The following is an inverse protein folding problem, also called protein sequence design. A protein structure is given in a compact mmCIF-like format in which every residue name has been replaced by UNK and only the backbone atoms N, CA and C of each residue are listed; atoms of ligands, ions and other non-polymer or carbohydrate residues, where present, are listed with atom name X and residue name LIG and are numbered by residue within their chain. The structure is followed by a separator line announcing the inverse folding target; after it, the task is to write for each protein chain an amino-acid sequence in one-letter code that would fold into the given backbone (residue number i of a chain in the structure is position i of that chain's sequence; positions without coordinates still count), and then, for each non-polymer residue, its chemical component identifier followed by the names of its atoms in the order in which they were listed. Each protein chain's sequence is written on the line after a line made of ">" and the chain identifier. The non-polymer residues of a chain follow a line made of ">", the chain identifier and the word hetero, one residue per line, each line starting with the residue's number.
data_IF_762707438583
#
_entry.id   IF_762707438583
#
_cell.length_a   1.000
_cell.length_b   1.000
_cell.length_c   1.000
_cell.angle_alpha   90.00
_cell.angle_beta   90.00
_cell.angle_gamma   90.00
#
_symmetry.space_group_name_H-M   'P 1'
#
loop_
_entity.id
_entity.type
_entity.pdbx_description
1 polymer ?
#
# COMPACT_ATOMS: atom_id res chain seq x y z
N UNK A 1 -11.20 -13.53 -27.20
CA UNK A 1 -11.00 -12.91 -26.24
C UNK A 1 -10.31 -11.67 -26.69
N UNK A 2 -11.08 -10.85 -26.56
CA UNK A 2 -10.71 -9.25 -26.68
C UNK A 2 -9.76 -8.90 -25.61
N UNK A 3 -7.98 -8.59 -26.61
CA UNK A 3 -7.34 -8.41 -25.60
C UNK A 3 -7.64 -6.86 -25.50
N UNK A 4 -7.50 -6.36 -24.21
CA UNK A 4 -7.56 -5.22 -23.90
C UNK A 4 -6.64 -3.70 -24.64
N UNK A 5 -7.01 -2.99 -25.07
CA UNK A 5 -6.35 -1.99 -25.82
C UNK A 5 -5.90 -0.79 -25.33
N UNK A 6 -6.09 -0.65 -24.29
CA UNK A 6 -5.74 0.47 -23.11
C UNK A 6 -6.74 0.26 -21.77
N UNK A 7 -5.92 1.09 -20.71
CA UNK A 7 -6.58 1.11 -19.14
C UNK A 7 -6.63 2.49 -18.86
N UNK A 8 -7.54 2.99 -18.69
CA UNK A 8 -7.34 4.24 -17.98
C UNK A 8 -7.56 4.39 -16.22
N UNK A 9 -6.59 4.76 -15.24
CA UNK A 9 -6.47 4.64 -14.06
C UNK A 9 -7.35 5.93 -13.77
N UNK A 10 -8.35 5.48 -12.70
CA UNK A 10 -9.04 7.35 -12.42
C UNK A 10 -8.27 6.63 -10.69
N UNK A 11 -7.60 7.90 -9.66
CA UNK A 11 -7.31 7.08 -8.79
C UNK A 11 -7.42 8.69 -7.92
N UNK A 12 -7.67 8.59 -6.76
CA UNK A 12 -7.62 9.82 -5.86
C UNK A 12 -5.96 9.63 -5.57
N UNK A 13 -5.55 11.12 -5.10
CA UNK A 13 -4.03 11.62 -4.57
C UNK A 13 -4.48 12.70 -3.65
N UNK A 14 -3.95 12.97 -2.28
CA UNK A 14 -4.26 14.04 -1.81
C UNK A 14 -3.36 13.20 -0.06
N UNK A 15 -2.94 14.56 0.26
CA UNK A 15 -2.45 15.13 1.86
C UNK A 15 -3.15 13.53 2.54
N UNK A 16 -4.50 14.10 2.80
CA UNK A 16 -5.11 13.29 3.56
C UNK A 16 -5.63 11.71 2.96
N UNK A 17 -5.34 11.42 1.73
CA UNK A 17 -5.32 9.95 1.44
C UNK A 17 -4.07 9.17 1.41
N UNK A 18 -2.97 9.37 1.27
CA UNK A 18 -1.75 9.13 1.42
C UNK A 18 -1.08 8.90 -0.37
N UNK A 19 -0.15 8.42 -0.36
CA UNK A 19 0.19 7.68 -1.57
C UNK A 19 0.24 6.03 -1.74
N UNK A 20 -0.89 5.29 -0.68
CA UNK A 20 -0.66 3.93 -0.75
C UNK A 20 -1.66 3.68 -2.48
N UNK A 21 -2.80 4.67 -2.39
CA UNK A 21 -3.53 4.09 -3.72
C UNK A 21 -3.19 4.07 -5.19
N UNK A 22 -2.26 5.87 -5.12
CA UNK A 22 -1.47 5.33 -6.58
C UNK A 22 -0.44 4.76 -6.31
N UNK A 23 0.00 4.51 -5.61
CA UNK A 23 1.20 3.00 -5.85
C UNK A 23 0.67 1.86 -5.88
N UNK A 24 -0.36 1.39 -5.31
CA UNK A 24 -0.85 0.44 -5.91
C UNK A 24 -1.51 0.05 -7.03
N UNK A 25 -2.24 1.27 -7.82
CA UNK A 25 -2.68 1.74 -9.03
C UNK A 25 -1.51 1.43 -10.03
N UNK A 26 -0.36 2.39 -9.73
CA UNK A 26 1.40 2.34 -10.89
C UNK A 26 1.90 0.54 -10.56
N UNK A 27 1.45 0.16 -9.72
CA UNK A 27 2.26 -1.19 -9.67
C UNK A 27 1.65 -2.21 -10.68
N UNK A 28 -0.27 -1.81 -10.41
CA UNK A 28 -1.03 -2.72 -11.27
C UNK A 28 -0.66 -2.05 -12.89
N UNK A 29 -0.60 -1.16 -13.11
CA UNK A 29 -0.25 -0.37 -14.80
C UNK A 29 1.17 -0.87 -15.16
N UNK A 30 1.89 -1.09 -14.10
CA UNK A 30 3.73 -1.74 -14.39
C UNK A 30 3.34 -2.95 -14.43
N UNK A 31 2.31 -3.88 -14.09
CA UNK A 31 1.94 -5.75 -14.54
C UNK A 31 1.33 -5.55 -15.86
N UNK A 32 0.69 -4.59 -16.31
CA UNK A 32 -0.10 -4.58 -17.59
C UNK A 32 0.71 -3.94 -18.78
N UNK A 33 2.12 -3.20 -18.39
CA UNK A 33 2.52 -2.59 -19.28
C UNK A 33 3.73 -3.90 -19.72
N UNK A 34 4.13 -5.21 -18.84
CA UNK A 34 4.86 -6.03 -19.75
C UNK A 34 3.38 -7.38 -20.61
N UNK A 35 2.67 -6.80 -20.51
CA UNK A 35 1.59 -7.65 -21.51
C UNK A 35 1.46 -6.70 -22.35
N UNK A 36 1.83 -5.25 -22.51
CA UNK A 36 2.03 -4.62 -23.55
C UNK A 36 0.64 -3.64 -23.73
N UNK A 37 -0.30 -3.84 -22.88
CA UNK A 37 -1.27 -2.89 -22.30
C UNK A 37 -0.88 -1.25 -22.47
N UNK A 38 -1.31 -0.40 -22.47
CA UNK A 38 -0.98 0.92 -22.79
C UNK A 38 -1.71 1.28 -21.12
N UNK A 39 -1.32 2.24 -20.02
CA UNK A 39 -2.06 2.87 -19.31
C UNK A 39 -1.57 4.18 -19.40
N UNK A 40 -2.71 4.46 -18.90
CA UNK A 40 -2.67 6.59 -18.40
C UNK A 40 -3.35 6.73 -16.90
N UNK A 41 -3.10 7.63 -17.07
CA UNK A 41 -3.77 7.87 -15.40
C UNK A 41 -4.18 9.23 -15.17
N UNK A 42 -5.54 9.52 -14.72
CA UNK A 42 -6.88 10.81 -14.38
C UNK A 42 -6.44 10.78 -12.48
N UNK A 43 -5.87 11.85 -12.05
CA UNK A 43 -5.95 11.75 -11.14
C UNK A 43 -6.85 13.01 -10.51
N UNK A 44 -7.63 12.58 -9.20
CA UNK A 44 -8.39 13.42 -8.79
C UNK A 44 -7.61 14.54 -7.76
N UNK A 45 -8.08 15.48 -6.98
CA UNK A 45 -7.42 16.13 -5.76
C UNK A 45 -7.04 18.06 -6.82
N UNK A 46 -5.71 17.98 -6.07
CA UNK A 46 -5.78 19.94 -6.69
C UNK A 46 -4.80 19.50 -8.18
N UNK A 47 -5.20 18.79 -8.76
CA UNK A 47 -4.70 19.01 -10.01
C UNK A 47 -3.04 18.64 -10.12
N UNK A 48 -2.69 18.01 -8.93
CA UNK A 48 -1.13 17.99 -9.56
C UNK A 48 -0.71 16.40 -9.23
N UNK A 49 0.12 16.22 -11.01
CA UNK A 49 0.39 14.66 -11.23
C UNK A 49 1.30 14.07 -10.27
N UNK A 50 0.89 13.41 -9.39
CA UNK A 50 2.06 13.07 -8.33
C UNK A 50 3.54 12.51 -9.01
N UNK A 51 4.57 12.98 -8.04
CA UNK A 51 6.06 12.20 -8.68
C UNK A 51 5.98 10.48 -9.10
N UNK A 52 5.09 9.33 -8.25
CA UNK A 52 5.16 8.24 -8.61
C UNK A 52 4.78 8.14 -10.22
N UNK A 53 4.09 8.63 -10.67
CA UNK A 53 3.07 8.18 -11.81
C UNK A 53 4.57 8.93 -13.20
N UNK A 54 4.69 10.25 -13.15
CA UNK A 54 5.56 10.69 -14.03
C UNK A 54 7.14 10.05 -13.93
N UNK A 55 7.57 9.57 -12.36
CA UNK A 55 8.82 9.14 -12.46
C UNK A 55 8.60 7.56 -12.95
N UNK A 56 7.49 7.02 -12.95
CA UNK A 56 7.09 5.61 -13.65
C UNK A 56 6.83 5.85 -15.23
N UNK A 57 6.74 7.16 -16.07
CA UNK A 57 6.83 7.27 -17.53
C UNK A 57 5.51 6.86 -18.10
N UNK A 58 4.37 7.18 -17.44
CA UNK A 58 2.94 7.04 -17.83
C UNK A 58 2.56 8.40 -17.77
N UNK A 59 1.61 8.34 -19.16
CA UNK A 59 0.99 9.85 -19.23
C UNK A 59 -0.22 9.80 -18.41
N UNK A 60 -0.37 11.18 -17.48
CA UNK A 60 -1.03 11.44 -16.52
C UNK A 60 -2.00 13.20 -16.79
N UNK A 61 -2.71 12.72 -15.85
CA UNK A 61 -3.72 14.35 -15.88
C UNK A 61 -4.38 14.61 -14.62
N UNK A 62 -4.44 15.61 -14.40
CA UNK A 62 -4.73 15.76 -12.92
C UNK A 62 -6.47 16.68 -13.36
N UNK A 63 -7.30 16.12 -12.41
CA UNK A 63 -8.41 16.99 -12.08
C UNK A 63 -8.30 17.97 -11.32
N UNK A 64 -9.01 19.51 -11.52
CA UNK A 64 -8.66 20.34 -10.71
C UNK A 64 -10.17 21.02 -10.59
N UNK A 65 -10.15 21.04 -9.37
CA UNK A 65 -11.85 22.02 -8.71
C UNK A 65 -13.11 20.69 -9.01
N UNK A 66 -12.77 19.58 -8.99
CA UNK A 66 -13.99 18.50 -9.32
C UNK A 66 -13.60 17.46 -8.06
N UNK A 67 -14.98 17.54 -7.75
CA UNK A 67 -14.90 16.34 -6.57
C UNK A 67 -14.85 14.56 -7.05
N UNK A 68 -13.90 14.11 -6.69
CA UNK A 68 -14.46 12.68 -7.24
C UNK A 68 -15.55 11.93 -7.03
N UNK A 69 -16.28 11.28 -8.06
CA UNK A 69 -17.86 10.63 -8.01
C UNK A 69 -18.28 11.57 -8.22
N UNK A 70 -18.24 12.96 -8.46
CA UNK A 70 -19.46 13.42 -9.34
C UNK A 70 -19.23 13.51 -10.77
N UNK A 71 -20.74 14.18 -11.08
CA UNK A 71 -20.73 14.12 -12.89
C UNK A 71 -19.82 14.53 -13.87
N UNK A 72 -19.04 15.40 -13.18
CA UNK A 72 -17.93 16.25 -13.68
C UNK A 72 -16.86 14.88 -13.75
N UNK A 73 -16.27 14.66 -12.73
CA UNK A 73 -15.21 13.71 -12.77
C UNK A 73 -15.43 12.52 -13.78
N UNK A 74 -16.89 12.07 -13.87
CA UNK A 74 -16.97 10.91 -15.04
C UNK A 74 -16.96 11.29 -15.80
N UNK A 75 -17.74 12.73 -16.46
CA UNK A 75 -17.41 13.25 -17.79
C UNK A 75 -15.64 13.11 -17.98
N UNK A 76 -14.98 13.70 -17.63
CA UNK A 76 -13.85 13.62 -17.81
C UNK A 76 -13.08 12.30 -17.78
N UNK A 77 -13.41 11.51 -16.61
CA UNK A 77 -13.13 10.30 -17.00
C UNK A 77 -13.93 9.18 -18.72
N UNK A 78 -14.45 9.62 -18.93
CA UNK A 78 -15.27 8.67 -20.10
C UNK A 78 -14.59 9.73 -21.14
N UNK A 79 -14.40 10.80 -21.17
CA UNK A 79 -14.14 11.84 -22.74
C UNK A 79 -12.28 11.61 -22.35
N UNK A 80 -11.29 11.25 -21.50
CA UNK A 80 -10.35 10.82 -21.64
C UNK A 80 -9.85 9.03 -21.93
N UNK A 81 -10.92 8.43 -21.38
CA UNK A 81 -10.79 7.01 -21.82
C UNK A 81 -11.20 7.14 -23.73
N UNK A 82 -12.10 7.65 -24.01
CA UNK A 82 -12.42 7.76 -24.98
C UNK A 82 -11.55 8.31 -25.93
N UNK A 83 -10.72 9.38 -25.53
CA UNK A 83 -9.57 10.10 -26.81
C UNK A 83 -8.48 9.37 -26.74
N UNK A 84 -8.14 8.52 -25.75
CA UNK A 84 -6.60 7.74 -26.03
C UNK A 84 -7.06 6.08 -26.09
N UNK A 85 -8.50 5.62 -26.67
CA UNK A 85 -8.82 4.14 -27.16
C UNK A 85 -8.44 3.49 -25.96
N UNK A 86 -9.12 3.70 -24.78
CA UNK A 86 -8.75 2.65 -23.45
C UNK A 86 -10.43 1.91 -23.67
N UNK A 87 -10.48 0.88 -23.60
CA UNK A 87 -11.51 -0.07 -23.65
C UNK A 87 -12.18 -0.59 -22.10
N UNK A 88 -10.67 -0.25 -20.95
CA UNK A 88 -10.97 -0.44 -19.89
C UNK A 88 -11.00 0.37 -18.88
N UNK A 89 -11.08 0.40 -17.32
CA UNK A 89 -11.01 1.64 -16.25
C UNK A 89 -11.08 1.25 -15.31
N UNK A 90 -9.19 1.36 -14.56
CA UNK A 90 -9.31 1.23 -13.05
C UNK A 90 -9.81 2.06 -12.12
N UNK A 91 -10.50 1.76 -11.91
CA UNK A 91 -11.17 2.97 -10.07
C UNK A 91 -10.45 2.39 -8.76
N UNK A 92 -9.75 3.34 -8.26
CA UNK A 92 -9.23 3.69 -7.01
C UNK A 92 -9.59 4.90 -6.25
N UNK A 93 -10.95 4.70 -5.53
CA UNK A 93 -11.27 5.67 -4.81
C UNK A 93 -12.35 5.51 -3.49
N UNK A 94 -12.18 6.05 -3.04
CA UNK A 94 -12.97 6.03 -1.43
C UNK A 94 -14.74 6.83 -2.16
N UNK A 95 -14.51 7.89 -2.40
CA UNK A 95 -15.86 9.01 -2.55
C UNK A 95 -16.51 8.24 -3.84
N UNK A 96 -16.08 7.40 -5.10
CA UNK A 96 -16.95 6.34 -5.85
C UNK A 96 -18.05 5.54 -5.21
N UNK A 97 -19.12 6.00 -5.99
CA UNK A 97 -20.35 4.96 -5.40
C UNK A 97 -20.66 3.96 -6.48
N UNK A 98 -21.49 3.23 -6.34
CA UNK A 98 -22.37 2.14 -7.54
C UNK A 98 -22.72 2.48 -8.73
N UNK A 99 -23.26 4.04 -8.96
CA UNK A 99 -23.80 4.61 -9.87
C UNK A 99 -22.56 5.11 -10.66
N UNK A 100 -21.92 5.77 -10.24
CA UNK A 100 -20.48 6.31 -11.28
C UNK A 100 -20.08 4.95 -11.86
N UNK A 101 -19.69 3.71 -11.32
CA UNK A 101 -18.96 2.49 -11.56
C UNK A 101 -20.12 2.13 -12.58
N UNK A 102 -21.63 2.02 -12.56
CA UNK A 102 -22.58 1.47 -13.62
C UNK A 102 -22.55 2.52 -14.62
N UNK A 103 -22.43 3.50 -14.75
CA UNK A 103 -22.34 4.17 -15.73
C UNK A 103 -21.39 4.22 -16.59
N UNK A 104 -19.90 4.24 -15.85
CA UNK A 104 -18.56 3.60 -16.80
C UNK A 104 -18.79 2.34 -17.45
N UNK A 105 -19.05 1.58 -16.77
CA UNK A 105 -19.86 -0.06 -17.44
C UNK A 105 -21.33 0.36 -18.75
N UNK A 106 -21.54 1.28 -18.27
CA UNK A 106 -23.24 1.55 -19.27
C UNK A 106 -22.29 1.99 -20.93
N UNK A 107 -21.02 2.82 -20.71
CA UNK A 107 -20.08 3.11 -21.45
C UNK A 107 -19.58 1.98 -22.70
N UNK A 108 -20.02 1.12 -22.24
CA UNK A 108 -18.78 -0.23 -22.65
C UNK A 108 -17.54 -0.22 -22.22
N UNK A 109 -17.27 0.50 -21.43
CA UNK A 109 -15.86 -0.26 -20.34
C UNK A 109 -15.51 -1.44 -20.21
N UNK A 110 -14.54 -1.89 -19.53
CA UNK A 110 -14.34 -2.94 -18.82
C UNK A 110 -13.89 -2.40 -17.28
N UNK A 111 -14.95 -2.47 -16.53
CA UNK A 111 -14.58 -1.50 -15.18
C UNK A 111 -13.95 -2.46 -14.47
N UNK A 112 -12.97 -2.33 -13.59
CA UNK A 112 -12.27 -2.79 -12.71
C UNK A 112 -12.24 -1.68 -10.85
N UNK A 113 -13.06 -2.18 -9.99
CA UNK A 113 -13.09 -1.36 -8.90
C UNK A 113 -11.64 -1.96 -8.31
N UNK A 114 -10.95 -0.87 -7.56
CA UNK A 114 -9.99 -1.55 -6.11
C UNK A 114 -10.55 -0.93 -5.12
N UNK A 115 -10.80 -2.03 -3.96
CA UNK A 115 -11.88 -1.47 -2.76
C UNK A 115 -11.45 -2.25 -1.68
N UNK A 116 -11.58 -1.63 -0.43
CA UNK A 116 -11.15 -2.06 0.72
C UNK A 116 -12.49 -2.15 1.73
N UNK A 117 -13.67 -1.77 1.15
CA UNK A 117 -15.02 -1.62 2.10
C UNK A 117 -15.91 -2.38 2.31
N UNK A 118 -15.95 -2.64 0.53
CA UNK A 118 -17.71 -3.49 0.79
C UNK A 118 -18.81 -2.77 0.65
N UNK A 119 -18.62 -1.65 0.70
CA UNK A 119 -19.91 -0.67 0.73
C UNK A 119 -21.57 -0.59 0.22
N UNK A 120 -21.18 -0.78 -1.26
CA UNK A 120 -22.61 -1.12 -1.87
C UNK A 120 -22.22 -2.79 -3.12
N UNK A 121 -23.30 -3.50 -3.36
CA UNK A 121 -22.97 -4.27 -4.70
C UNK A 121 -22.26 -3.54 -5.70
N UNK A 122 -21.13 -4.65 -6.03
CA UNK A 122 -20.35 -3.62 -7.52
C UNK A 122 -21.13 -3.83 -8.67
N UNK A 123 -21.28 -3.20 -9.80
CA UNK A 123 -21.83 -3.23 -11.19
C UNK A 123 -20.79 -3.36 -11.64
N UNK A 124 -19.60 -3.61 -11.37
CA UNK A 124 -18.53 -3.83 -12.20
C UNK A 124 -17.90 -4.81 -12.58
N UNK A 125 -17.48 -5.58 -13.46
CA UNK A 125 -16.69 -6.40 -14.59
C UNK A 125 -15.49 -7.39 -13.07
N UNK A 126 -14.53 -6.34 -12.64
CA UNK A 126 -13.89 -6.97 -11.45
C UNK A 126 -14.04 -6.04 -10.05
N UNK A 127 -13.75 -6.97 -8.85
CA UNK A 127 -13.49 -6.08 -7.73
C UNK A 127 -11.87 -6.75 -7.39
N UNK A 128 -11.05 -5.68 -7.12
CA UNK A 128 -9.97 -6.41 -6.48
C UNK A 128 -9.47 -5.62 -4.78
N UNK A 129 -9.78 -6.47 -3.88
CA UNK A 129 -8.87 -6.58 -2.45
C UNK A 129 -7.90 -6.97 -2.46
N UNK A 130 -6.90 -6.27 -2.07
CA UNK A 130 -5.51 -7.03 -1.76
C UNK A 130 -5.49 -6.96 -0.15
N UNK A 131 -6.42 -6.69 0.32
CA UNK A 131 -6.24 -6.27 2.23
C UNK A 131 -6.03 -7.82 2.78
N UNK A 132 -5.85 -8.06 3.64
CA UNK A 132 -5.74 -9.27 4.76
C UNK A 132 -6.78 -9.90 5.49
N UNK A 133 -8.15 -8.67 5.50
CA UNK A 133 -9.37 -8.59 5.87
C UNK A 133 -10.49 -8.97 4.81
N UNK A 134 -9.91 -8.54 3.60
CA UNK A 134 -11.07 -8.55 1.97
C UNK A 134 -11.85 -9.50 2.29
N UNK A 135 -11.39 -11.16 2.29
CA UNK A 135 -12.11 -12.44 2.82
C UNK A 135 -13.52 -12.55 3.79
N UNK A 136 -12.76 -11.37 4.85
CA UNK A 136 -14.03 -11.28 5.63
C UNK A 136 -15.27 -10.08 5.65
N UNK A 137 -14.88 -9.43 4.15
CA UNK A 137 -16.15 -8.41 4.11
C UNK A 137 -17.15 -9.36 3.11
N UNK A 138 -18.21 -8.26 3.41
CA UNK A 138 -19.47 -9.25 2.32
C UNK A 138 -19.57 -8.12 0.91
N UNK A 139 -19.21 -8.93 0.26
CA UNK A 139 -19.05 -8.74 -1.33
C UNK A 139 -19.49 -8.77 -2.12
N UNK A 140 -20.97 -8.19 -2.40
CA UNK A 140 -22.57 -8.07 -3.48
C UNK A 140 -21.58 -7.79 -4.72
N UNK A 141 -22.41 -8.30 -5.46
CA UNK A 141 -22.51 -7.99 -6.92
C UNK A 141 -23.93 -7.20 -7.53
N UNK A 142 -24.40 -6.02 -8.24
CA UNK A 142 -25.67 -6.08 -8.80
C UNK A 142 -25.46 -6.80 -10.05
N UNK A 143 -24.45 -7.07 -10.82
CA UNK A 143 -24.74 -7.80 -11.62
C UNK A 143 -23.72 -8.89 -11.74
N UNK A 144 -24.55 -10.24 -12.82
CA UNK A 144 -24.25 -11.42 -12.76
C UNK A 144 -22.79 -11.78 -12.95
N UNK A 145 -21.96 -11.52 -13.90
CA UNK A 145 -20.84 -11.48 -13.96
C UNK A 145 -19.27 -10.26 -13.47
N UNK A 146 -19.59 -9.94 -12.26
CA UNK A 146 -18.58 -9.60 -11.45
C UNK A 146 -18.02 -10.79 -10.53
N UNK A 147 -16.20 -10.68 -11.26
CA UNK A 147 -15.10 -11.65 -10.55
C UNK A 147 -14.81 -10.46 -9.22
N UNK A 148 -14.36 -11.67 -8.32
CA UNK A 148 -13.81 -11.03 -7.13
C UNK A 148 -12.08 -11.54 -6.82
N UNK A 149 -11.38 -10.91 -6.68
CA UNK A 149 -10.26 -11.13 -6.06
C UNK A 149 -9.77 -10.85 -5.11
N UNK A 150 -9.85 -11.61 -4.09
CA UNK A 150 -9.95 -11.00 -2.06
C UNK A 150 -8.74 -11.59 -1.82
N UNK A 151 -8.38 -10.60 -1.16
CA UNK A 151 -7.02 -11.41 -0.45
C UNK A 151 -5.46 -10.40 -0.57
N UNK A 152 -4.61 -11.15 0.58
CA UNK A 152 -3.40 -10.38 0.11
C UNK A 152 -2.54 -11.66 -0.84
N UNK A 153 -3.02 -12.15 -1.97
CA UNK A 153 -2.73 -13.47 -2.86
C UNK A 153 -2.77 -11.95 -3.96
N UNK A 154 -3.66 -10.27 -4.01
CA UNK A 154 -4.07 -9.88 -4.79
C UNK A 154 -3.24 -8.80 -4.18
N UNK A 155 -2.47 -8.54 -3.28
CA UNK A 155 -1.80 -7.62 -2.63
C UNK A 155 -0.79 -6.81 -3.87
N UNK A 156 -1.28 -5.45 -4.46
CA UNK A 156 -0.91 -4.78 -5.47
C UNK A 156 0.57 -4.25 -5.30
N UNK A 157 1.58 -5.28 -5.02
CA UNK A 157 2.94 -4.41 -4.13
C UNK A 157 3.78 -3.93 -5.76
N UNK A 158 5.01 -2.99 -5.91
CA UNK A 158 5.55 -2.46 -6.58
C UNK A 158 6.63 -3.63 -7.20
N UNK A 159 7.26 -3.26 -8.36
CA UNK A 159 7.65 -4.35 -9.39
C UNK A 159 9.10 -4.94 -8.43
N UNK A 160 9.52 -4.21 -7.77
CA UNK A 160 10.81 -4.92 -6.73
C UNK A 160 10.15 -6.18 -6.11
N UNK A 161 8.96 -5.83 -6.00
CA UNK A 161 8.89 -7.02 -4.52
C UNK A 161 7.96 -8.22 -5.29
N UNK A 162 7.74 -7.88 -6.95
CA UNK A 162 7.23 -9.20 -7.36
C UNK A 162 8.32 -10.60 -7.60
N UNK A 163 10.10 -10.03 -7.44
CA UNK A 163 10.96 -11.79 -6.92
C UNK A 163 11.61 -10.94 -5.56
N UNK A 164 11.24 -11.49 -4.45
CA UNK A 164 12.02 -11.34 -3.77
C UNK A 164 13.03 -12.76 -3.34
N UNK A 165 14.29 -12.21 -2.66
CA UNK A 165 14.99 -13.01 -2.32
C UNK A 165 14.89 -13.52 -1.07
N UNK A 166 15.31 -15.04 -1.23
CA UNK A 166 14.99 -15.39 0.46
C UNK A 166 16.07 -15.03 1.37
N UNK A 167 15.69 -14.82 2.24
CA UNK A 167 16.54 -14.18 3.39
C UNK A 167 16.68 -15.14 4.60
N UNK A 168 17.62 -15.69 5.21
CA UNK A 168 17.16 -16.10 6.86
C UNK A 168 17.42 -14.76 7.87
N UNK A 169 16.62 -15.32 8.97
CA UNK A 169 16.50 -14.50 10.16
C UNK A 169 17.36 -15.01 10.82
N UNK A 170 17.71 -13.36 11.16
CA UNK A 170 19.47 -13.67 12.09
C UNK A 170 19.24 -13.79 13.43
N UNK A 171 19.72 -14.87 14.20
CA UNK A 171 20.03 -15.24 15.60
C UNK A 171 19.55 -13.78 16.71
N UNK A 172 20.02 -12.31 16.28
CA UNK A 172 20.69 -11.56 16.74
C UNK A 172 20.08 -10.02 15.83
N UNK A 173 18.85 -9.19 16.71
CA UNK A 173 19.12 -7.75 15.50
C UNK A 173 20.02 -6.86 15.60
N UNK A 174 20.50 -6.58 14.48
CA UNK A 174 21.35 -5.69 13.99
C UNK A 174 20.95 -4.23 13.56
N UNK A 175 19.91 -4.68 12.98
CA UNK A 175 19.68 -2.78 12.41
C UNK A 175 17.40 -3.52 12.46
N UNK A 176 17.32 -2.15 13.15
CA UNK A 176 15.74 -1.92 13.44
C UNK A 176 15.33 -0.24 11.97
N UNK A 177 14.61 -1.21 11.04
CA UNK A 177 14.06 0.13 10.36
C UNK A 177 12.72 0.55 11.34
N UNK A 178 12.62 2.22 10.95
CA UNK A 178 11.29 2.98 11.48
C UNK A 178 10.50 3.16 9.86
N UNK A 179 9.56 3.30 9.82
CA UNK A 179 8.91 3.75 8.33
C UNK A 179 7.39 4.17 9.25
N UNK A 180 6.84 5.28 8.75
CA UNK A 180 5.63 6.25 8.91
C UNK A 180 4.66 5.99 7.28
N UNK A 181 5.40 5.79 6.73
CA UNK A 181 4.45 5.91 5.35
C UNK A 181 4.94 6.96 4.78
N UNK A 182 4.28 7.73 4.05
CA UNK A 182 4.03 8.97 3.12
C UNK A 182 4.52 10.11 4.40
N UNK A 183 4.08 9.95 5.38
CA UNK A 183 3.90 11.33 6.40
C UNK A 183 3.88 10.72 7.91
N UNK A 184 4.33 11.94 8.11
CA UNK A 184 3.76 10.85 9.98
C UNK A 184 2.84 12.32 10.64
N UNK A 185 1.76 12.45 10.49
CA UNK A 185 1.00 13.70 11.04
C UNK A 185 1.16 13.31 12.93
N UNK A 186 1.70 12.22 13.18
CA UNK A 186 1.70 12.27 14.63
C UNK A 186 2.77 12.65 15.45
N UNK A 187 3.98 12.98 14.62
CA UNK A 187 5.14 13.44 15.24
C UNK A 187 5.69 12.40 16.26
N UNK A 188 5.27 11.16 15.54
CA UNK A 188 5.86 9.73 16.25
C UNK A 188 7.58 9.43 15.88
N UNK A 189 8.02 9.89 14.66
CA UNK A 189 9.05 9.50 14.91
C UNK A 189 10.18 9.73 15.78
N UNK A 190 10.62 11.04 15.79
CA UNK A 190 11.11 11.44 17.13
C UNK A 190 11.17 10.78 18.15
N UNK A 191 9.87 10.71 18.79
CA UNK A 191 9.65 9.50 19.91
C UNK A 191 9.83 7.92 19.96
N UNK A 192 9.86 7.50 18.61
CA UNK A 192 10.49 6.23 18.64
C UNK A 192 11.72 5.98 18.34
N UNK A 193 12.34 7.15 17.76
CA UNK A 193 13.90 7.28 17.72
C UNK A 193 14.55 6.95 19.14
N UNK A 194 14.13 7.81 19.84
CA UNK A 194 14.78 8.05 21.31
C UNK A 194 14.20 6.91 21.90
N UNK A 195 12.85 6.28 22.03
CA UNK A 195 12.78 5.23 22.70
C UNK A 195 13.66 4.15 22.33
N UNK A 196 13.95 3.78 20.89
CA UNK A 196 14.59 3.01 20.27
C UNK A 196 16.26 3.30 20.98
N UNK A 197 17.01 4.14 20.96
CA UNK A 197 17.55 4.59 21.61
C UNK A 197 18.13 4.35 23.02
N UNK A 198 16.89 4.21 24.08
CA UNK A 198 17.07 3.81 25.00
C UNK A 198 17.02 2.32 25.51
N UNK A 199 16.85 1.54 24.25
CA UNK A 199 16.55 0.27 24.79
C UNK A 199 17.95 -0.32 24.74
N UNK A 200 17.89 -1.96 25.46
CA UNK A 200 19.71 -2.62 25.32
C UNK A 200 19.76 -3.07 24.24
N UNK A 201 20.99 -3.60 24.20
CA UNK A 201 21.18 -4.48 23.23
C UNK A 201 22.05 -3.13 21.60
N UNK A 202 22.93 -3.65 21.11
CA UNK A 202 23.49 -3.25 20.15
C UNK A 202 23.15 -3.32 19.07
N UNK A 203 22.56 -2.22 18.11
CA UNK A 203 21.84 -2.01 16.90
C UNK A 203 22.09 -0.80 16.39
N UNK A 204 21.47 -1.03 14.96
CA UNK A 204 21.92 0.38 14.80
C UNK A 204 19.84 0.70 13.74
N UNK A 205 19.73 2.50 13.97
CA UNK A 205 18.70 2.55 13.30
C UNK A 205 18.29 2.71 11.81
N UNK A 206 17.91 2.62 11.01
CA UNK A 206 17.64 3.27 9.39
C UNK A 206 15.92 3.22 9.69
N UNK A 207 16.14 5.07 9.46
CA UNK A 207 14.70 6.17 9.68
C UNK A 207 14.30 6.56 8.25
N UNK A 208 13.12 5.89 7.60
CA UNK A 208 12.74 6.57 6.15
C UNK A 208 11.62 7.42 6.33
N UNK A 209 11.91 8.67 6.37
CA UNK A 209 11.31 10.04 6.34
C UNK A 209 10.54 9.69 4.95
N UNK A 210 8.85 9.97 4.67
CA UNK A 210 8.37 9.83 3.38
C UNK A 210 8.34 10.83 2.59
N UNK A 211 7.42 11.01 1.51
CA UNK A 211 7.94 12.33 0.75
C UNK A 211 7.30 13.69 1.32
N UNK A 212 6.09 13.38 2.12
CA UNK A 212 4.87 14.36 3.10
C UNK A 212 5.54 14.71 3.88
N UNK A 213 6.79 14.06 4.79
CA UNK A 213 7.48 14.15 6.05
C UNK A 213 7.80 15.99 6.38
N UNK A 214 6.76 16.49 7.44
CA UNK A 214 7.23 17.76 7.91
C UNK A 214 8.43 18.07 9.15
N UNK A 215 8.84 17.40 9.90
CA UNK A 215 9.28 18.20 11.09
C UNK A 215 10.87 17.47 10.89
N UNK A 216 11.54 17.57 9.89
CA UNK A 216 12.86 17.14 9.43
C UNK A 216 14.34 17.86 10.32
N UNK A 217 13.71 18.90 11.10
CA UNK A 217 14.39 19.50 11.58
C UNK A 217 14.46 19.08 13.23
N UNK A 218 13.53 18.23 14.10
CA UNK A 218 13.45 17.92 14.77
C UNK A 218 13.64 16.47 14.79
N UNK A 219 13.27 16.02 13.69
CA UNK A 219 14.17 14.49 13.89
C UNK A 219 15.57 14.87 13.83
N UNK A 220 15.76 15.57 12.80
CA UNK A 220 17.87 15.53 12.84
C UNK A 220 18.34 16.18 14.04
N UNK A 221 17.65 16.76 14.77
CA UNK A 221 18.03 16.95 16.41
C UNK A 221 18.11 15.90 17.53
N UNK A 222 16.86 15.20 17.26
CA UNK A 222 16.68 13.60 18.13
C UNK A 222 17.88 13.00 17.44
N UNK A 223 18.25 12.53 16.07
CA UNK A 223 19.27 11.67 15.32
C UNK A 223 20.87 12.23 16.53
N UNK A 224 20.63 13.88 16.38
CA UNK A 224 21.58 14.18 16.97
C UNK A 224 22.48 13.89 18.69
N UNK A 225 21.20 13.76 18.88
CA UNK A 225 21.40 13.30 20.35
C UNK A 225 21.47 11.56 20.72
N UNK A 226 21.43 10.84 19.43
CA UNK A 226 21.36 9.30 20.00
C UNK A 226 22.57 8.86 20.22
N UNK A 227 22.69 8.13 20.92
CA UNK A 227 24.10 7.32 21.29
C UNK A 227 24.11 5.96 20.00
N UNK A 228 22.82 5.47 20.16
CA UNK A 228 22.82 4.47 18.41
C UNK A 228 23.39 5.49 17.26
N UNK A 229 23.90 4.09 16.34
CA UNK A 229 23.82 4.82 14.78
C UNK A 229 22.21 4.82 14.15
N UNK A 230 22.15 5.75 14.04
CA UNK A 230 20.65 6.32 13.24
C UNK A 230 21.22 6.77 12.06
N UNK A 231 20.75 5.89 10.50
CA UNK A 231 20.77 6.33 9.44
C UNK A 231 19.18 7.36 8.89
N UNK A 232 19.43 8.40 8.50
CA UNK A 232 18.36 9.18 8.13
C UNK A 232 18.07 8.53 6.52
N UNK A 233 16.61 8.22 5.92
CA UNK A 233 16.83 8.00 4.38
C UNK A 233 15.54 8.97 3.64
N UNK A 234 15.76 9.83 3.11
CA UNK A 234 14.56 10.96 2.87
C UNK A 234 14.09 10.59 1.78
N UNK A 235 13.10 10.12 1.72
CA UNK A 235 11.79 9.91 0.21
C UNK A 235 12.77 8.95 -0.60
N UNK A 236 12.94 7.92 -0.23
CA UNK A 236 13.90 6.80 -1.41
C UNK A 236 12.76 6.19 -2.53
N UNK A 237 13.45 6.27 -3.54
CA UNK A 237 13.01 5.86 -4.61
C UNK A 237 12.50 4.32 -4.27
N UNK A 238 13.04 3.54 -3.48
CA UNK A 238 13.20 1.95 -3.45
C UNK A 238 13.41 1.80 -1.62
N UNK A 239 12.34 0.95 -0.94
CA UNK A 239 12.53 0.80 0.15
C UNK A 239 12.61 -0.88 0.01
N UNK A 240 12.63 -1.63 -0.71
CA UNK A 240 12.99 -2.85 -0.72
C UNK A 240 14.02 -3.44 -0.07
N UNK A 241 15.06 -2.62 -0.49
CA UNK A 241 16.78 -3.25 0.42
C UNK A 241 16.99 -2.55 1.57
N UNK A 242 16.26 -1.75 2.04
CA UNK A 242 16.09 -1.48 3.11
C UNK A 242 15.40 -2.22 4.24
N UNK A 243 14.29 -2.71 3.82
CA UNK A 243 13.19 -3.87 4.17
C UNK A 243 13.99 -5.49 4.22
N UNK A 244 14.85 -5.71 3.63
CA UNK A 244 15.57 -7.02 3.25
C UNK A 244 16.90 -6.53 4.24
N UNK A 245 17.67 -5.83 4.56
CA UNK A 245 18.16 -4.89 5.54
C UNK A 245 17.96 -5.71 6.71
N UNK A 246 16.70 -4.98 6.82
CA UNK A 246 16.17 -4.99 8.16
C UNK A 246 16.38 -6.24 8.94
N UNK A 247 16.36 -6.61 10.34
CA UNK A 247 16.06 -7.46 11.10
C UNK A 247 14.55 -7.53 11.90
N UNK A 248 14.09 -6.16 12.11
CA UNK A 248 13.01 -5.82 12.59
C UNK A 248 12.49 -4.17 12.24
N UNK A 249 11.15 -4.36 12.01
CA UNK A 249 10.69 -2.95 11.78
C UNK A 249 10.01 -2.17 13.05
N UNK A 250 9.50 -0.96 12.45
CA UNK A 250 8.54 -0.66 13.47
C UNK A 250 7.81 0.29 12.46
N UNK A 251 6.92 0.15 11.62
CA UNK A 251 5.82 0.33 11.02
C UNK A 251 4.31 0.99 11.42
N UNK A 252 4.18 2.23 10.37
CA UNK A 252 2.16 1.98 9.91
C UNK A 252 1.71 0.87 9.54
N UNK A 253 0.44 1.28 9.77
CA UNK A 253 -0.69 -0.01 8.98
C UNK A 253 -1.18 0.17 7.98
N UNK A 254 -0.35 0.61 6.57
CA UNK A 254 -0.80 0.84 5.45
C UNK A 254 -0.23 0.16 4.70
N UNK A 255 0.28 0.21 3.41
CA UNK A 255 0.39 -0.65 2.41
C UNK A 255 1.78 -1.59 2.14
N UNK A 256 2.75 -0.37 3.54
CA UNK A 256 4.48 -0.80 3.49
C UNK A 256 4.42 -2.19 4.55
N UNK A 257 3.10 -2.71 5.38
CA UNK A 257 2.98 -3.59 6.01
C UNK A 257 3.40 -4.78 4.76
N UNK A 258 2.58 -4.96 3.82
CA UNK A 258 2.28 -5.96 3.21
C UNK A 258 3.85 -6.42 2.02
N UNK A 259 4.09 -5.04 1.85
CA UNK A 259 6.11 -4.74 1.60
C UNK A 259 6.73 -5.82 2.34
N UNK A 260 6.63 -5.70 3.97
CA UNK A 260 7.52 -6.20 5.20
C UNK A 260 7.18 -7.48 5.41
N UNK A 261 5.81 -8.16 4.85
CA UNK A 261 5.52 -9.33 5.43
C UNK A 261 5.81 -10.04 3.66
N UNK A 262 6.27 -9.75 2.53
CA UNK A 262 6.57 -10.41 1.17
C UNK A 262 8.45 -10.33 1.79
N UNK A 263 8.78 -9.44 1.81
CA UNK A 263 10.34 -9.91 2.63
C UNK A 263 10.42 -10.60 4.07
N UNK A 264 9.63 -10.75 4.50
CA UNK A 264 9.80 -11.54 5.66
C UNK A 264 10.53 -10.47 7.16
N UNK A 265 10.09 -9.54 6.94
CA UNK A 265 11.06 -8.32 7.71
C UNK A 265 9.49 -8.29 8.84
N UNK A 266 10.49 -9.03 10.36
CA UNK A 266 9.26 -9.12 11.59
C UNK A 266 8.75 -7.83 11.98
N UNK A 267 7.80 -7.39 11.91
CA UNK A 267 7.33 -6.10 12.38
C UNK A 267 6.59 -5.37 13.44
N UNK A 268 6.80 -4.41 13.81
CA UNK A 268 5.62 -4.11 15.22
C UNK A 268 4.70 -3.01 14.51
N UNK A 269 3.79 -2.94 14.34
CA UNK A 269 2.78 -1.85 13.30
C UNK A 269 2.17 -0.97 14.53
N UNK A 270 2.12 0.31 14.16
CA UNK A 270 1.17 1.24 15.04
C UNK A 270 -0.04 1.43 13.83
N UNK A 271 -1.47 1.84 14.21
CA UNK A 271 -2.02 2.18 13.63
C UNK A 271 -1.93 3.86 13.64
N UNK A 272 -1.76 4.27 12.67
CA UNK A 272 -1.68 5.59 12.28
C UNK A 272 -3.22 6.39 11.52
N UNK A 273 -4.13 6.00 11.03
CA UNK A 273 -5.37 6.16 10.57
C UNK A 273 -6.35 5.32 11.16
N UNK A 274 -7.77 5.54 10.86
CA UNK A 274 -8.91 4.74 10.90
C UNK A 274 -9.18 3.44 9.70
N UNK A 275 -8.77 3.93 8.72
CA UNK A 275 -8.73 2.74 7.74
C UNK A 275 -7.48 1.95 7.71
N UNK A 276 -6.88 1.55 8.53
CA UNK A 276 -5.93 0.87 8.69
C UNK A 276 -6.16 -0.47 9.89
N UNK A 277 -7.58 -0.26 10.90
CA UNK A 277 -7.52 -1.24 11.43
C UNK A 277 -8.08 -2.78 11.14
N UNK A 278 -8.67 -2.66 10.47
CA UNK A 278 -8.95 -3.91 9.93
C UNK A 278 -8.12 -4.55 9.23
N UNK A 279 -6.75 -3.96 8.45
CA UNK A 279 -5.76 -4.44 7.96
C UNK A 279 -4.77 -5.37 9.24
N UNK A 280 -4.74 -4.55 9.72
CA UNK A 280 -3.72 -4.66 11.99
C UNK A 280 -4.02 -5.63 11.84
N UNK A 281 -5.32 -5.89 12.09
CA UNK A 281 -6.68 -6.54 12.61
C UNK A 281 -6.17 -8.18 12.52
N UNK A 282 -6.54 -7.74 10.80
CA UNK A 282 -6.46 -9.38 10.17
C UNK A 282 -4.91 -9.97 10.14
N UNK A 283 -3.82 -9.05 9.74
CA UNK A 283 -2.81 -9.55 10.00
C UNK A 283 -2.13 -9.93 11.42
N UNK A 284 -2.07 -9.33 12.11
CA UNK A 284 -2.14 -10.01 13.46
C UNK A 284 -2.34 -11.12 13.98
N UNK A 285 -3.32 -11.58 13.87
CA UNK A 285 -4.17 -13.09 13.77
C UNK A 285 -4.05 -13.88 13.36
N UNK A 286 -3.37 -13.57 11.90
CA UNK A 286 -2.51 -14.32 11.35
C UNK A 286 -0.85 -14.69 11.78
N UNK A 287 -0.86 -13.36 13.25
CA UNK A 287 0.48 -13.78 13.58
C UNK A 287 1.78 -12.98 12.40
N UNK A 288 1.51 -12.26 11.44
CA UNK A 288 2.48 -11.40 10.59
C UNK A 288 2.95 -9.97 11.00
N UNK A 289 1.69 -9.72 11.83
CA UNK A 289 2.38 -8.52 12.18
C UNK A 289 2.59 -8.50 14.03
N UNK A 290 3.04 -7.64 15.00
CA UNK A 290 2.55 -7.15 16.46
C UNK A 290 1.90 -5.66 16.56
N UNK A 291 0.63 -5.41 17.02
CA UNK A 291 0.31 -4.00 16.87
C UNK A 291 0.55 -3.74 18.15
N UNK A 292 0.95 -2.58 18.40
CA UNK A 292 1.47 -2.35 19.69
C UNK A 292 0.55 -0.85 20.19
N UNK A 293 -0.59 -0.33 19.16
CA UNK A 293 -2.08 0.24 19.50
C UNK A 293 -2.33 1.74 18.58
N UNK A 294 -3.02 2.50 18.90
CA UNK A 294 -3.38 3.81 17.99
C UNK A 294 -2.08 5.16 18.09
N UNK A 295 -2.10 5.99 17.14
CA UNK A 295 -1.24 6.95 17.29
C UNK A 295 -1.80 7.71 18.65
N UNK A 296 -3.11 7.49 18.67
CA UNK A 296 -3.41 8.79 20.03
C UNK A 296 -3.59 8.32 20.82
N UNK A 297 -2.81 6.76 21.52
CA UNK A 297 -2.89 6.26 22.32
C UNK A 297 -1.84 6.87 23.63
N UNK A 298 -1.60 6.79 25.08
CA UNK A 298 -0.82 7.55 25.77
C UNK A 298 0.01 6.65 26.07
N UNK A 299 -0.12 5.25 26.21
CA UNK A 299 1.27 4.09 26.47
C UNK A 299 1.56 3.77 25.47
N UNK A 300 1.00 4.74 23.88
CA UNK A 300 1.76 3.70 22.32
C UNK A 300 3.37 3.62 22.72
N UNK A 301 4.13 4.55 22.48
CA UNK A 301 5.70 4.23 23.00
C UNK A 301 5.67 3.09 23.85
N UNK A 302 5.40 3.53 25.08
CA UNK A 302 5.54 1.89 25.61
C UNK A 302 5.37 0.65 25.67
N UNK A 303 4.23 0.65 24.41
CA UNK A 303 4.02 -0.28 23.97
C UNK A 303 5.11 -1.04 22.64
N UNK A 304 4.98 0.34 21.97
CA UNK A 304 6.09 -0.66 20.87
C UNK A 304 7.63 -0.83 21.33
N UNK A 305 7.90 -0.28 22.08
CA UNK A 305 9.37 -0.79 23.24
C UNK A 305 9.14 -1.86 23.60
N UNK A 306 7.94 -2.38 24.23
CA UNK A 306 7.40 -3.81 24.83
C UNK A 306 7.37 -4.40 23.65
N UNK A 307 6.57 -4.37 22.47
CA UNK A 307 6.60 -5.46 21.45
C UNK A 307 8.32 -5.79 20.87
N UNK A 308 9.39 -4.67 20.31
CA UNK A 308 9.77 -4.50 20.19
C UNK A 308 10.98 -5.37 20.63
N UNK A 309 10.80 -5.33 22.09
CA UNK A 309 12.04 -6.18 22.94
C UNK A 309 11.98 -7.59 22.72
N UNK A 310 10.34 -7.73 22.97
CA UNK A 310 9.84 -9.04 23.09
C UNK A 310 10.26 -9.67 21.38
N UNK A 311 10.38 -8.90 20.49
CA UNK A 311 10.56 -9.82 19.05
C UNK A 311 12.22 -9.25 18.95
N UNK A 312 13.34 -8.91 19.65
CA UNK A 312 14.88 -8.45 20.28
C UNK A 312 14.91 -9.86 20.89
N UNK A 313 14.57 -10.33 21.77
CA UNK A 313 14.92 -11.38 22.71
C UNK A 313 14.51 -12.83 22.56
N UNK A 314 13.82 -12.71 21.23
CA UNK A 314 12.79 -14.09 20.54
C UNK A 314 13.46 -14.11 18.91
N UNK A 315 14.44 -15.56 18.35
CA UNK A 315 14.53 -15.39 17.09
C UNK A 315 13.38 -16.43 16.43
N UNK A 316 13.62 -16.93 16.97
CA UNK A 316 12.20 -17.90 16.89
C UNK A 316 10.64 -16.77 17.01
N UNK A 317 10.18 -16.55 17.85
CA UNK A 317 9.00 -15.44 17.43
C UNK A 317 9.33 -14.77 15.91
N UNK A 318 10.47 -13.90 15.60
CA UNK A 318 10.85 -13.51 14.30
C UNK A 318 10.77 -14.64 13.35
N UNK A 319 11.24 -15.90 13.36
CA UNK A 319 11.90 -16.47 12.70
C UNK A 319 10.06 -17.09 12.02
N UNK A 320 8.94 -17.54 12.99
CA UNK A 320 7.41 -17.62 12.79
C UNK A 320 6.95 -16.13 12.34
N UNK A 321 7.20 -14.99 12.83
CA UNK A 321 6.33 -13.64 12.11
C UNK A 321 6.67 -13.64 10.35
N UNK A 322 7.78 -14.29 10.09
CA UNK A 322 8.83 -13.78 9.16
C UNK A 322 8.29 -14.97 7.82
N UNK A 323 8.08 -15.94 8.43
CA UNK A 323 7.62 -17.19 7.73
C UNK A 323 6.23 -17.12 7.82
N UNK A 324 4.96 -16.49 8.38
CA UNK A 324 3.80 -16.09 7.75
C UNK A 324 3.65 -15.31 7.09
N UNK A 325 4.57 -14.01 7.30
CA UNK A 325 4.26 -13.28 6.34
C UNK A 325 4.98 -13.42 4.94
N UNK A 326 5.31 -14.21 4.33
CA UNK A 326 6.04 -14.56 3.71
C UNK A 326 5.07 -15.38 2.72
N UNK A 327 4.13 -16.04 3.40
CA UNK A 327 3.06 -17.28 3.13
C UNK A 327 2.00 -16.37 2.58
N UNK A 328 1.79 -15.31 3.47
CA UNK A 328 0.23 -14.72 2.99
C UNK A 328 0.42 -13.97 2.04
N UNK A 329 1.65 -12.95 1.84
CA UNK A 329 2.49 -11.89 0.82
C UNK A 329 3.08 -12.65 -0.22
N UNK A 330 3.10 -13.07 -1.66
CA UNK A 330 4.38 -13.27 -2.11
C UNK A 330 4.90 -12.39 -2.85
N UNK A 331 4.46 -11.19 -3.16
CA UNK A 331 4.44 -10.08 -3.75
C UNK A 331 4.41 -9.79 -5.06
N UNK A 332 3.63 -11.36 -5.65
CA UNK A 332 3.08 -11.20 -6.97
C UNK A 332 1.36 -10.86 -7.32
N UNK A 333 1.14 -9.84 -6.54
CA UNK A 333 -0.47 -9.85 -6.61
C UNK A 333 -0.70 -8.78 -7.76
N UNK A 334 -0.11 -7.74 -7.90
CA UNK A 334 -0.20 -6.88 -9.53
C UNK A 334 0.11 -7.44 -10.72
N UNK A 335 0.86 -8.53 -10.43
CA UNK A 335 1.21 -9.90 -11.74
C UNK A 335 -0.12 -10.63 -12.03
N UNK A 336 -0.14 -11.38 -11.40
CA UNK A 336 -2.16 -11.86 -10.78
C UNK A 336 -2.85 -11.20 -11.44
N UNK A 337 -3.27 -10.20 -10.90
CA UNK A 337 -4.69 -9.04 -11.19
C UNK A 337 -4.42 -8.77 -12.94
N UNK A 338 -2.93 -8.47 -13.51
CA UNK A 338 -2.85 -7.90 -14.91
C UNK A 338 -2.59 -9.29 -15.66
N UNK A 339 -2.69 -10.31 -15.54
CA UNK A 339 -2.51 -11.10 -16.20
C UNK A 339 -4.17 -11.89 -16.22
N UNK A 340 -4.97 -11.81 -15.30
CA UNK A 340 -6.59 -11.69 -15.07
C UNK A 340 -6.98 -10.76 -16.37
N UNK A 341 -6.77 -9.40 -16.35
CA UNK A 341 -6.71 -8.33 -16.98
C UNK A 341 -6.56 -8.67 -18.34
N UNK A 342 -5.34 -9.10 -18.84
CA UNK A 342 -4.69 -9.46 -20.07
C UNK A 342 -5.21 -11.08 -20.98
N UNK A 343 -6.07 -11.29 -20.01
CA UNK A 343 -6.94 -12.28 -20.49
C UNK A 343 -8.26 -12.05 -21.10
N UNK A 344 -8.83 -10.73 -20.64
CA UNK A 344 -10.24 -10.58 -21.26
C UNK A 344 -11.08 -11.04 -19.78
N UNK A 345 -10.65 -10.93 -18.46
CA UNK A 345 -10.99 -10.62 -17.32
C UNK A 345 -11.45 -12.61 -17.51
N UNK A 346 -11.48 -13.23 -17.90
CA UNK A 346 -11.45 -15.13 -17.87
C UNK A 346 -10.50 -15.08 -16.13
N UNK A 347 -11.47 -15.25 -15.16
CA UNK A 347 -10.71 -16.00 -13.64
C UNK A 347 -10.21 -17.85 -13.73
N UNK A 348 -10.53 -18.21 -14.72
CA UNK A 348 -10.31 -19.73 -14.86
C UNK A 348 -9.03 -20.21 -14.68
#
# INVERSE_FOLDING_TARGET
>A
MVSMEGILFRVDVGIHIGLGHLQRCVSLAKALQRHGIPCLFLTGGDGMIPTPVEVSGFTACGIRGVKAGDAADLEQALDMALRHGCDGVVVDSYDVNADYLDELRSSGLYVVAIDDLARFPFPCQLVVNGGAHAQQLHYGSSSNDTSFLLGTRYALLRPEFWEIPYRAVRDSVRTVLVTLGAGDPHDLMPRLLDLLDGLPDDFAVTAILGPFFKNHAEVQRTVSACRRPVRLVDAPRSVHDLMLEADLAVSAGGQTLYELAATGTPTVAVQVADNQSNHLRALAAEGAVRVAGCAGDAGLVDNVGKEVLGLMESSDARKKMAAVGRRLVDGRGAVRVAKVLASGGNTR
#
